data_IF_015583883960
#
_entry.id   IF_015583883960
#
_cell.length_a   1.000
_cell.length_b   1.000
_cell.length_c   1.000
_cell.angle_alpha   90.00
_cell.angle_beta   90.00
_cell.angle_gamma   90.00
#
_symmetry.space_group_name_H-M   'P 1'
#
loop_
_entity.id
_entity.type
_entity.pdbx_description
1 polymer ?
#
# COMPACT_ATOMS: atom_id res chain seq x y z
N UNK A 1 15.51 4.03 -90.73
CA UNK A 1 15.89 3.88 -89.49
C UNK A 1 15.04 3.44 -88.31
N UNK A 2 15.30 2.15 -87.57
CA UNK A 2 13.96 1.29 -86.57
C UNK A 2 15.72 1.85 -85.12
N UNK A 3 14.77 2.55 -84.45
CA UNK A 3 15.61 2.52 -83.13
C UNK A 3 14.85 1.92 -81.69
N UNK A 4 15.71 0.60 -82.18
CA UNK A 4 15.53 -0.26 -81.28
C UNK A 4 15.90 0.14 -79.11
N UNK A 5 14.65 0.39 -78.78
CA UNK A 5 15.10 0.77 -77.22
C UNK A 5 15.49 -0.30 -76.46
N UNK A 6 16.34 -0.91 -75.45
CA UNK A 6 16.87 -1.06 -74.81
C UNK A 6 15.69 -1.39 -73.22
N UNK A 7 14.94 -2.73 -73.21
CA UNK A 7 14.13 -3.42 -71.96
C UNK A 7 15.16 -3.33 -70.59
N UNK A 8 15.30 -2.20 -69.72
CA UNK A 8 16.16 -2.59 -68.92
C UNK A 8 15.25 -2.96 -67.29
N UNK A 9 16.11 -4.96 -67.53
CA UNK A 9 15.00 -5.82 -66.47
C UNK A 9 15.24 -5.33 -65.09
N UNK A 10 15.08 -4.68 -64.08
CA UNK A 10 15.21 -4.77 -63.10
C UNK A 10 14.54 -5.95 -62.15
N UNK A 11 15.63 -6.84 -61.63
CA UNK A 11 15.55 -8.06 -60.87
C UNK A 11 15.23 -7.01 -59.59
N UNK A 12 14.52 -6.98 -58.49
CA UNK A 12 14.21 -6.45 -57.42
C UNK A 12 14.40 -7.67 -56.23
N UNK A 13 15.41 -8.31 -55.96
CA UNK A 13 15.80 -9.03 -55.06
C UNK A 13 15.25 -8.70 -54.11
N UNK A 14 13.91 -9.32 -53.26
CA UNK A 14 13.07 -9.18 -52.68
C UNK A 14 14.15 -9.96 -51.22
N UNK A 15 14.46 -8.94 -50.74
CA UNK A 15 14.98 -9.19 -49.22
C UNK A 15 14.16 -9.48 -47.99
N UNK A 16 14.08 -10.71 -47.81
CA UNK A 16 13.35 -10.86 -46.49
C UNK A 16 14.00 -10.26 -45.61
N UNK A 17 12.95 -9.21 -44.51
CA UNK A 17 13.26 -8.95 -43.44
C UNK A 17 13.98 -9.64 -42.53
N UNK A 18 15.03 -9.97 -42.42
CA UNK A 18 15.80 -10.56 -40.70
C UNK A 18 15.00 -9.95 -39.48
N UNK A 19 14.29 -10.21 -38.94
CA UNK A 19 13.48 -10.36 -37.71
C UNK A 19 14.89 -10.67 -36.51
N UNK A 20 16.01 -9.77 -36.61
CA UNK A 20 16.41 -9.81 -35.07
C UNK A 20 15.62 -10.45 -33.79
N UNK A 21 15.53 -11.69 -33.61
CA UNK A 21 14.62 -11.39 -32.24
C UNK A 21 15.83 -11.58 -31.40
N UNK A 22 16.45 -10.89 -30.49
CA UNK A 22 17.06 -10.65 -29.08
C UNK A 22 16.60 -10.87 -28.37
N UNK A 23 16.53 -12.93 -27.76
CA UNK A 23 15.96 -13.53 -26.61
C UNK A 23 16.19 -12.29 -25.44
N UNK A 24 16.00 -11.59 -24.67
CA UNK A 24 16.34 -11.36 -23.46
C UNK A 24 17.09 -12.28 -22.53
N UNK A 25 18.19 -12.04 -22.62
CA UNK A 25 19.43 -12.89 -22.13
C UNK A 25 19.37 -12.77 -20.37
N UNK A 26 18.74 -13.95 -19.81
CA UNK A 26 18.25 -14.09 -18.50
C UNK A 26 19.45 -14.39 -17.75
N UNK A 27 19.33 -13.10 -16.84
CA UNK A 27 20.59 -13.39 -15.50
C UNK A 27 19.98 -12.09 -14.80
N UNK A 28 18.94 -11.80 -14.97
CA UNK A 28 18.24 -11.03 -13.39
C UNK A 28 18.18 -12.16 -12.09
N UNK A 29 18.78 -11.86 -11.25
CA UNK A 29 19.13 -12.97 -9.97
C UNK A 29 17.64 -12.88 -9.17
N UNK A 30 16.69 -14.24 -8.71
CA UNK A 30 15.92 -14.22 -8.57
C UNK A 30 16.16 -13.27 -6.90
N UNK A 31 15.18 -12.38 -6.85
CA UNK A 31 15.08 -11.48 -5.77
C UNK A 31 14.69 -12.69 -4.23
N UNK A 32 15.46 -12.09 -3.41
CA UNK A 32 15.33 -13.12 -2.28
C UNK A 32 13.44 -12.83 -1.55
N UNK A 33 13.22 -13.78 -0.96
CA UNK A 33 11.91 -13.41 -0.40
C UNK A 33 12.36 -12.23 0.78
N UNK A 34 11.60 -11.94 0.59
CA UNK A 34 11.31 -10.84 2.48
C UNK A 34 10.73 -11.69 3.64
N UNK A 35 11.38 -11.17 4.37
CA UNK A 35 10.78 -12.05 5.76
C UNK A 35 9.49 -11.27 6.06
N UNK A 36 8.80 -12.20 7.15
CA UNK A 36 7.21 -11.50 7.25
C UNK A 36 7.36 -10.57 8.57
N UNK A 37 6.47 -9.57 8.68
CA UNK A 37 6.47 -8.60 9.68
C UNK A 37 5.53 -8.87 10.54
N UNK A 38 5.73 -8.61 11.55
CA UNK A 38 5.09 -8.39 12.86
C UNK A 38 3.41 -8.16 12.48
N UNK A 39 3.20 -7.32 11.49
CA UNK A 39 1.60 -6.82 11.11
C UNK A 39 1.39 -7.92 10.33
N UNK A 40 2.01 -8.53 9.81
CA UNK A 40 1.21 -9.74 8.72
C UNK A 40 2.40 -11.04 8.78
N UNK A 41 2.01 -11.50 9.52
CA UNK A 41 3.02 -12.85 9.96
C UNK A 41 2.91 -14.23 8.92
N UNK A 42 1.46 -14.02 8.39
CA UNK A 42 1.15 -15.26 7.19
C UNK A 42 0.89 -14.68 6.14
N UNK A 43 0.74 -15.47 4.93
CA UNK A 43 0.47 -15.20 3.71
C UNK A 43 -0.91 -15.07 3.64
N UNK A 44 -2.22 -15.76 4.27
CA UNK A 44 -3.45 -15.35 4.74
C UNK A 44 -3.39 -13.23 5.17
N UNK A 45 -3.25 -13.54 6.50
CA UNK A 45 -2.86 -11.99 6.48
C UNK A 45 -2.36 -10.89 5.54
N UNK A 46 -1.53 -11.40 4.67
CA UNK A 46 -1.13 -10.65 3.60
C UNK A 46 -1.99 -10.43 2.05
N UNK A 47 -2.71 -11.49 1.72
CA UNK A 47 -3.79 -11.71 0.71
C UNK A 47 -5.22 -11.23 1.78
N UNK A 48 -5.28 -10.74 2.60
CA UNK A 48 -6.33 -9.96 3.28
C UNK A 48 -6.41 -8.50 3.89
N UNK A 49 -4.75 -8.05 3.82
CA UNK A 49 -4.64 -6.77 3.54
C UNK A 49 -4.41 -5.99 2.59
N UNK A 50 -4.43 -6.73 1.70
CA UNK A 50 -4.51 -6.26 0.36
C UNK A 50 -5.57 -5.77 -0.40
N UNK A 51 -6.71 -7.17 0.07
CA UNK A 51 -7.95 -7.01 -0.07
C UNK A 51 -8.39 -7.40 -1.67
N UNK A 52 -9.28 -6.61 -2.19
CA UNK A 52 -9.78 -7.43 -3.24
C UNK A 52 -10.56 -9.10 -3.28
N UNK A 53 -11.08 -9.23 -2.41
CA UNK A 53 -11.76 -10.64 -2.42
C UNK A 53 -10.43 -11.75 -2.57
N UNK A 54 -9.34 -11.38 -2.44
CA UNK A 54 -7.76 -12.42 -2.37
C UNK A 54 -7.40 -13.28 -1.35
N UNK A 55 -8.48 -12.78 -0.10
CA UNK A 55 -8.60 -13.41 0.97
C UNK A 55 -8.98 -15.10 0.41
N UNK A 56 -10.61 -14.79 -0.61
CA UNK A 56 -10.85 -16.24 -1.04
C UNK A 56 -9.86 -17.41 -2.06
N UNK A 57 -8.76 -16.62 -1.99
CA UNK A 57 -7.33 -17.69 -2.77
C UNK A 57 -6.61 -17.79 -1.74
N UNK A 58 -6.95 -18.25 -0.84
CA UNK A 58 -5.73 -17.94 0.38
C UNK A 58 -5.02 -19.59 0.13
N UNK A 59 -6.51 -21.27 0.21
CA UNK A 59 -6.06 -22.18 0.14
C UNK A 59 -5.03 -22.65 -0.98
N UNK A 60 -5.15 -21.70 -2.46
CA UNK A 60 -4.28 -22.34 -3.41
C UNK A 60 -2.82 -21.70 -2.93
N UNK A 61 -2.66 -20.87 -2.19
CA UNK A 61 -1.13 -20.59 -1.54
C UNK A 61 -1.10 -20.92 -0.27
N UNK A 62 -0.20 -21.85 -0.14
CA UNK A 62 -0.32 -22.64 1.18
C UNK A 62 0.54 -22.19 1.83
N UNK A 63 2.01 -21.51 1.39
CA UNK A 63 2.94 -20.89 1.81
C UNK A 63 3.27 -19.44 1.79
N UNK A 64 4.29 -18.86 2.80
CA UNK A 64 4.77 -17.43 2.47
C UNK A 64 5.92 -17.46 1.32
N UNK A 65 6.34 -18.56 0.71
CA UNK A 65 7.12 -18.76 0.20
C UNK A 65 6.76 -18.92 -1.30
N UNK A 66 5.74 -19.91 -1.06
CA UNK A 66 5.00 -20.05 -2.37
C UNK A 66 4.41 -18.79 -2.65
N UNK A 67 3.51 -17.51 -2.18
CA UNK A 67 3.27 -16.07 -2.08
C UNK A 67 4.04 -15.44 -2.83
N UNK A 68 5.86 -15.52 -2.61
CA UNK A 68 6.55 -14.77 -3.45
C UNK A 68 7.38 -15.21 -4.56
N UNK A 69 7.32 -16.82 -4.70
CA UNK A 69 7.53 -17.43 -5.57
C UNK A 69 6.99 -17.70 -6.70
N UNK A 70 5.87 -18.05 -6.48
CA UNK A 70 4.72 -18.24 -7.58
C UNK A 70 4.64 -17.63 -8.87
N UNK A 71 5.03 -17.45 -9.97
CA UNK A 71 4.71 -17.17 -10.92
C UNK A 71 3.29 -16.57 -12.09
N UNK A 72 3.24 -15.41 -12.46
CA UNK A 72 1.51 -15.42 -13.13
C UNK A 72 0.87 -16.15 -14.19
N UNK A 73 2.25 -17.14 -14.39
CA UNK A 73 1.32 -18.43 -15.22
C UNK A 73 0.59 -19.69 -14.62
N UNK A 74 1.46 -20.20 -12.97
CA UNK A 74 1.26 -21.13 -11.99
C UNK A 74 0.18 -20.48 -11.40
N UNK A 75 -0.01 -19.08 -10.97
CA UNK A 75 -1.33 -18.59 -10.00
C UNK A 75 -2.50 -18.66 -11.17
N UNK A 76 -2.61 -18.44 -12.51
CA UNK A 76 -3.55 -18.63 -13.32
C UNK A 76 -3.89 -20.32 -13.18
N UNK A 77 -2.62 -21.30 -13.34
CA UNK A 77 -3.25 -22.60 -13.21
C UNK A 77 -4.06 -23.03 -11.52
N UNK A 78 -3.51 -22.61 -10.78
CA UNK A 78 -4.00 -22.86 -9.68
C UNK A 78 -4.94 -22.36 -9.25
N UNK A 79 -5.82 -21.13 -10.77
CA UNK A 79 -7.49 -20.52 -10.34
C UNK A 79 -7.31 -19.41 -9.48
N UNK A 80 -6.24 -18.64 -9.60
CA UNK A 80 -6.44 -17.00 -9.41
C UNK A 80 -6.90 -16.27 -10.55
N UNK A 81 -8.02 -16.21 -10.81
CA UNK A 81 -8.59 -15.78 -11.99
C UNK A 81 -9.61 -14.38 -11.09
N UNK A 82 -9.73 -13.55 -11.27
CA UNK A 82 -9.46 -12.95 -12.91
C UNK A 82 -7.94 -12.72 -12.98
N UNK A 83 -7.46 -12.37 -13.99
CA UNK A 83 -5.68 -12.10 -14.34
C UNK A 83 -5.87 -10.92 -13.87
N UNK A 84 -6.83 -9.46 -13.62
CA UNK A 84 -6.43 -8.47 -13.17
C UNK A 84 -5.89 -8.25 -11.45
N UNK A 85 -6.78 -9.53 -10.60
CA UNK A 85 -6.32 -9.79 -9.41
C UNK A 85 -5.08 -10.64 -9.31
N UNK A 86 -4.53 -11.36 -10.06
CA UNK A 86 -3.39 -11.45 -10.15
C UNK A 86 -2.13 -10.96 -9.96
N UNK A 87 -2.26 -9.85 -11.68
CA UNK A 87 -1.75 -8.52 -11.57
C UNK A 87 -1.46 -7.70 -10.40
N UNK A 88 -2.44 -7.74 -9.71
CA UNK A 88 -2.72 -6.96 -8.32
C UNK A 88 -1.82 -7.17 -7.35
N UNK A 89 -1.76 -8.32 -7.29
CA UNK A 89 -1.03 -9.62 -5.84
C UNK A 89 0.32 -9.33 -6.49
N UNK A 90 0.31 -9.51 -7.73
CA UNK A 90 2.28 -9.56 -8.12
C UNK A 90 2.93 -8.30 -7.72
N UNK A 91 1.80 -6.90 -7.82
CA UNK A 91 2.36 -5.64 -7.75
C UNK A 91 2.75 -5.42 -6.67
N UNK A 92 1.59 -6.18 -5.32
CA UNK A 92 1.80 -6.28 -4.09
C UNK A 92 2.68 -7.04 -3.64
N UNK A 93 3.56 -8.03 -3.85
CA UNK A 93 4.19 -8.30 -3.36
C UNK A 93 5.25 -8.24 -3.78
N UNK A 94 5.58 -7.40 -5.24
CA UNK A 94 6.81 -5.95 -5.53
C UNK A 94 6.68 -4.97 -4.32
N UNK A 95 5.84 -4.41 -3.93
CA UNK A 95 6.05 -3.24 -2.99
C UNK A 95 6.29 -4.06 -1.84
N UNK A 96 5.98 -5.41 -1.34
CA UNK A 96 6.15 -5.84 -0.38
C UNK A 96 8.11 -5.61 -0.24
N UNK A 97 8.06 -6.14 -0.95
CA UNK A 97 9.84 -6.60 -1.04
C UNK A 97 10.71 -5.51 -1.19
N UNK A 98 9.93 -4.37 -1.63
CA UNK A 98 11.25 -2.89 -1.77
C UNK A 98 10.77 -2.57 -0.03
N UNK A 99 9.78 -2.81 0.88
CA UNK A 99 9.65 -2.02 2.13
C UNK A 99 8.91 -1.00 2.10
N UNK A 100 7.77 -0.47 0.71
CA UNK A 100 6.51 -0.34 0.38
C UNK A 100 5.45 -1.05 1.04
N UNK A 101 5.24 -0.70 2.37
CA UNK A 101 4.08 -1.46 3.06
C UNK A 101 2.83 -0.54 3.04
N UNK A 102 2.08 -0.90 3.44
CA UNK A 102 0.83 0.44 3.91
C UNK A 102 1.01 0.88 4.81
N UNK A 103 -0.25 1.23 5.47
CA UNK A 103 -0.55 1.61 7.03
C UNK A 103 -0.22 0.32 7.61
N UNK A 104 0.27 0.55 9.31
CA UNK A 104 1.10 -0.68 10.19
C UNK A 104 1.84 -1.08 9.92
N UNK A 105 2.54 -1.45 8.60
CA UNK A 105 3.54 -1.86 8.41
C UNK A 105 4.95 -2.00 8.94
N UNK A 106 5.26 -0.80 9.49
CA UNK A 106 6.29 -0.49 10.50
C UNK A 106 6.38 -0.73 12.02
N UNK A 107 5.03 -1.42 12.52
CA UNK A 107 4.74 -1.47 13.25
C UNK A 107 5.42 -3.28 14.06
N UNK A 108 6.20 -2.70 14.75
CA UNK A 108 7.01 -4.27 15.75
C UNK A 108 6.51 -4.71 16.66
N UNK A 109 5.84 -3.99 17.56
CA UNK A 109 4.91 -5.15 18.55
C UNK A 109 3.25 -4.92 17.85
N UNK A 110 2.80 -6.08 18.23
CA UNK A 110 2.04 -6.47 17.17
C UNK A 110 1.05 -8.00 17.92
N UNK A 111 0.24 -7.73 19.04
CA UNK A 111 -0.87 -8.53 19.52
C UNK A 111 -1.97 -8.84 19.43
N UNK A 112 -1.69 -10.49 18.50
CA UNK A 112 -3.20 -10.41 18.43
C UNK A 112 -3.58 -9.88 16.84
N UNK A 113 -2.96 -9.51 16.33
CA UNK A 113 -3.15 -9.09 15.04
C UNK A 113 -3.68 -7.43 15.22
N UNK A 114 -3.32 -7.20 16.59
CA UNK A 114 -3.67 -5.40 16.90
C UNK A 114 -2.31 -4.95 17.25
N UNK A 115 -2.06 -3.86 16.64
CA UNK A 115 -1.01 -2.82 17.27
C UNK A 115 -1.37 -1.91 18.22
N UNK A 116 -1.18 -1.57 19.54
CA UNK A 116 -1.13 -0.58 20.21
C UNK A 116 -0.47 0.71 19.72
N UNK A 117 -0.70 2.21 19.81
CA UNK A 117 -0.28 3.28 19.52
C UNK A 117 -0.04 4.22 20.74
N UNK A 118 0.80 4.70 20.96
CA UNK A 118 0.97 5.73 22.11
C UNK A 118 1.25 7.08 21.42
N UNK A 119 0.61 7.92 21.74
CA UNK A 119 1.15 9.63 21.60
C UNK A 119 2.45 9.53 23.12
N UNK A 120 3.53 9.71 22.36
CA UNK A 120 5.01 10.28 23.09
C UNK A 120 5.28 11.80 22.48
N UNK A 121 5.90 12.31 23.60
CA UNK A 121 6.75 13.59 22.93
C UNK A 121 8.03 13.09 23.57
N UNK A 122 9.10 13.16 22.17
CA UNK A 122 10.45 12.78 21.96
C UNK A 122 11.13 14.38 21.67
N UNK A 123 12.38 14.58 22.44
CA UNK A 123 13.11 15.53 21.77
C UNK A 123 13.45 15.28 19.99
N UNK A 124 13.10 16.60 19.66
CA UNK A 124 13.25 16.76 18.39
C UNK A 124 15.09 16.64 18.13
N UNK A 125 15.55 15.79 17.36
CA UNK A 125 17.35 15.30 17.31
C UNK A 125 17.35 16.62 16.21
N UNK A 126 18.54 17.31 16.71
CA UNK A 126 18.90 18.83 15.87
C UNK A 126 19.94 18.02 14.61
N UNK A 127 19.14 18.41 13.77
CA UNK A 127 20.24 18.22 12.07
C UNK A 127 21.46 19.15 12.21
N UNK A 128 22.36 17.76 12.48
CA UNK A 128 23.74 18.01 12.39
C UNK A 128 23.90 18.36 10.60
N UNK A 129 23.86 19.67 10.47
CA UNK A 129 24.66 20.13 9.05
C UNK A 129 26.43 19.88 9.27
N UNK A 130 26.55 19.56 8.62
CA UNK A 130 28.42 19.25 8.77
C UNK A 130 29.32 20.18 9.29
N UNK A 131 29.91 20.31 10.30
CA UNK A 131 30.43 21.28 11.04
C UNK A 131 30.08 22.52 11.75
N UNK A 132 29.56 22.32 12.23
CA UNK A 132 29.43 23.35 13.46
C UNK A 132 28.53 23.92 14.09
N UNK A 133 27.27 23.62 13.79
CA UNK A 133 26.20 24.30 14.19
C UNK A 133 24.65 23.34 13.77
N UNK A 134 24.72 22.85 14.95
CA UNK A 134 23.15 21.75 14.66
C UNK A 134 22.16 22.93 14.63
N UNK A 135 21.20 23.18 13.86
CA UNK A 135 20.36 24.12 13.69
C UNK A 135 18.94 23.26 13.71
N UNK A 136 17.87 23.89 14.32
CA UNK A 136 16.66 23.14 14.94
C UNK A 136 15.51 23.95 13.83
N UNK A 137 14.79 23.21 13.61
CA UNK A 137 13.89 23.99 12.61
C UNK A 137 13.06 24.97 13.39
N UNK A 138 12.72 26.04 12.74
CA UNK A 138 12.32 26.91 13.89
C UNK A 138 10.91 26.56 14.03
N UNK A 139 10.63 26.19 14.07
CA UNK A 139 8.56 25.43 14.37
C UNK A 139 9.34 24.74 15.48
N UNK A 140 10.51 23.69 15.67
CA UNK A 140 10.51 22.95 16.44
C UNK A 140 11.52 24.02 17.84
N UNK A 141 12.03 24.92 17.59
CA UNK A 141 12.21 26.08 18.75
C UNK A 141 11.57 26.63 19.45
N UNK A 142 10.34 26.93 18.76
CA UNK A 142 9.60 28.36 19.31
C UNK A 142 8.28 27.14 19.82
N UNK A 143 7.54 27.36 21.32
CA UNK A 143 6.79 27.06 21.84
C UNK A 143 5.44 27.36 21.10
N UNK A 144 4.25 26.34 20.90
CA UNK A 144 3.67 26.93 20.90
C UNK A 144 2.41 26.25 21.49
N UNK A 145 0.90 26.77 21.88
CA UNK A 145 -0.01 26.06 22.47
C UNK A 145 -0.27 24.77 22.59
N UNK A 146 0.36 24.08 21.83
CA UNK A 146 -0.05 22.64 21.04
C UNK A 146 1.80 21.60 21.60
N UNK A 147 2.85 22.05 21.84
CA UNK A 147 3.84 22.07 22.01
C UNK A 147 5.18 22.59 22.90
N UNK A 148 5.98 21.87 23.71
CA UNK A 148 7.13 22.20 24.04
C UNK A 148 8.43 22.34 23.12
N UNK A 149 9.18 23.50 23.32
CA UNK A 149 10.12 23.87 22.71
C UNK A 149 11.53 22.76 22.92
N UNK A 150 11.92 22.07 21.29
CA UNK A 150 13.17 21.48 21.34
C UNK A 150 11.91 19.92 21.48
N UNK A 151 10.62 19.38 21.84
CA UNK A 151 10.14 18.71 21.57
C UNK A 151 9.18 18.64 20.44
N UNK A 152 8.81 16.82 19.87
CA UNK A 152 8.05 16.80 19.02
C UNK A 152 6.97 15.78 19.54
N UNK A 153 5.76 16.02 19.01
CA UNK A 153 4.33 15.00 19.41
C UNK A 153 4.68 13.81 18.47
N UNK A 154 5.35 12.13 18.30
CA UNK A 154 5.01 11.14 17.74
C UNK A 154 4.42 10.29 18.48
N UNK A 155 3.65 9.51 17.10
CA UNK A 155 2.93 8.54 17.69
C UNK A 155 3.69 6.62 17.44
N UNK A 156 4.26 5.72 18.15
CA UNK A 156 4.53 5.05 18.40
C UNK A 156 4.12 3.90 18.32
N UNK A 157 4.49 2.91 18.28
CA UNK A 157 3.88 1.66 18.33
C UNK A 157 4.88 0.85 19.94
N UNK A 158 3.82 0.46 20.90
CA UNK A 158 4.30 0.22 22.31
C UNK A 158 3.54 -1.04 22.28
N UNK A 159 3.86 -2.24 23.29
CA UNK A 159 3.83 -3.91 23.53
C UNK A 159 2.23 -3.50 24.15
N UNK A 160 1.54 -4.21 23.73
CA UNK A 160 0.11 -4.47 24.48
C UNK A 160 0.14 -4.18 25.98
N UNK A 161 -0.25 -3.06 26.59
CA UNK A 161 -0.55 -2.81 28.17
C UNK A 161 0.69 -2.78 28.73
N UNK A 162 1.78 -2.45 28.47
CA UNK A 162 3.05 -1.51 28.71
C UNK A 162 3.18 -0.44 28.73
N UNK A 163 3.64 0.13 29.49
CA UNK A 163 3.90 2.00 29.81
C UNK A 163 4.56 2.79 28.80
N UNK A 164 4.54 3.97 27.98
CA UNK A 164 5.80 4.76 27.06
C UNK A 164 6.97 3.48 27.18
N UNK A 165 7.22 3.76 26.27
CA UNK A 165 9.09 3.02 26.24
C UNK A 165 9.77 3.97 26.79
N UNK A 166 10.52 3.74 28.38
CA UNK A 166 11.30 4.11 28.68
C UNK A 166 12.53 4.24 27.97
N UNK A 167 13.18 3.86 26.85
CA UNK A 167 14.17 3.85 26.46
C UNK A 167 14.16 4.67 25.40
N UNK A 168 15.23 5.15 25.17
CA UNK A 168 15.89 6.11 24.06
C UNK A 168 15.32 6.80 23.20
N UNK A 169 14.49 8.34 23.98
CA UNK A 169 13.30 9.18 22.67
C UNK A 169 14.18 10.13 21.18
N UNK A 170 15.49 9.21 21.05
CA UNK A 170 16.56 9.54 20.39
C UNK A 170 16.32 8.97 18.81
N UNK A 171 15.56 9.84 17.84
CA UNK A 171 15.43 9.04 16.75
C UNK A 171 14.33 8.14 16.26
N UNK A 172 12.93 8.33 17.56
CA UNK A 172 12.30 7.65 17.41
C UNK A 172 11.27 7.87 15.84
N UNK A 173 11.42 7.32 15.21
CA UNK A 173 10.44 7.65 13.41
C UNK A 173 8.99 7.09 14.19
N UNK A 174 7.89 7.97 13.59
CA UNK A 174 6.20 8.06 13.62
C UNK A 174 6.53 7.31 12.69
N UNK A 175 4.90 6.57 12.82
CA UNK A 175 4.33 5.38 12.39
C UNK A 175 4.04 6.05 11.14
N UNK A 176 4.34 5.47 9.73
CA UNK A 176 4.11 6.38 8.25
C UNK A 176 1.79 6.30 8.27
N UNK A 177 1.91 7.50 8.06
CA UNK A 177 0.50 7.51 7.46
C UNK A 177 -0.45 7.72 9.01
N UNK A 178 0.41 8.11 9.79
CA UNK A 178 -0.92 8.75 11.46
C UNK A 178 -0.46 9.84 11.66
N UNK A 179 -0.79 11.01 12.09
CA UNK A 179 -0.63 12.41 12.53
C UNK A 179 -1.07 12.23 13.44
N UNK A 180 -0.87 13.59 14.35
CA UNK A 180 -1.22 14.08 15.79
C UNK A 180 -2.52 15.55 14.96
N UNK A 181 -3.31 15.35 15.64
CA UNK A 181 -4.39 16.94 15.30
C UNK A 181 -4.27 17.33 16.79
N UNK A 182 -4.21 19.08 16.72
CA UNK A 182 -3.98 19.36 18.20
C UNK A 182 -2.76 18.99 19.12
N UNK A 183 -3.90 19.00 20.21
CA UNK A 183 -3.16 18.40 21.35
C UNK A 183 -2.77 17.26 21.52
N UNK A 184 -3.65 16.29 21.33
CA UNK A 184 -3.84 14.56 21.97
C UNK A 184 -4.71 13.96 21.00
N UNK A 185 -5.38 14.34 19.47
CA UNK A 185 -5.92 13.45 18.89
C UNK A 185 -5.00 12.90 18.33
N UNK A 186 -4.91 11.82 17.40
CA UNK A 186 -4.15 10.77 16.49
C UNK A 186 -5.29 10.81 15.72
N UNK A 187 -5.03 11.32 14.46
CA UNK A 187 -5.86 10.82 13.22
C UNK A 187 -4.97 9.90 12.26
N UNK A 188 -5.33 8.89 11.44
CA UNK A 188 -4.71 7.89 10.69
C UNK A 188 -6.13 7.19 9.95
N UNK A 189 -5.79 6.40 8.81
CA UNK A 189 -6.71 5.93 8.16
C UNK A 189 -6.66 4.59 9.06
N UNK A 190 -7.64 3.56 9.46
CA UNK A 190 -7.75 2.57 10.14
C UNK A 190 -7.73 2.39 11.82
N UNK A 191 -7.31 4.08 12.14
CA UNK A 191 -7.32 4.21 13.56
C UNK A 191 -7.99 3.95 14.37
N UNK A 192 -8.16 3.21 15.07
CA UNK A 192 -9.48 3.26 16.41
C UNK A 192 -8.99 3.54 17.95
N UNK A 193 -9.22 5.12 18.09
CA UNK A 193 -9.44 5.84 19.60
C UNK A 193 -9.45 4.79 20.66
N UNK A 194 -8.91 4.72 21.53
CA UNK A 194 -9.25 3.69 22.92
C UNK A 194 -10.08 4.56 23.55
N UNK A 195 -10.96 4.09 24.06
CA UNK A 195 -12.37 5.49 25.07
C UNK A 195 -11.27 5.16 26.42
N UNK A 196 -11.51 6.50 26.70
CA UNK A 196 -11.06 6.65 28.16
C UNK A 196 -9.39 6.78 28.32
N UNK A 197 -8.85 7.23 27.41
CA UNK A 197 -7.52 7.35 27.26
C UNK A 197 -7.46 8.70 26.68
N UNK A 198 -8.48 10.11 26.91
CA UNK A 198 -8.05 10.93 26.08
C UNK A 198 -7.70 11.34 25.18
N UNK A 199 -7.38 10.36 24.46
CA UNK A 199 -6.65 10.48 22.96
C UNK A 199 -5.66 9.79 22.91
N UNK A 200 -4.71 9.74 23.91
CA UNK A 200 -3.02 9.25 23.65
C UNK A 200 -3.25 7.92 23.44
N UNK A 201 -3.89 6.85 23.40
CA UNK A 201 -4.07 5.73 23.11
C UNK A 201 -4.71 5.08 21.67
N UNK A 202 -4.21 4.73 21.01
CA UNK A 202 -5.22 4.44 19.80
C UNK A 202 -4.88 2.69 19.47
N UNK A 203 -5.50 2.12 18.66
CA UNK A 203 -5.43 0.82 17.96
C UNK A 203 -5.53 0.38 16.83
N UNK A 204 -4.57 -0.44 15.82
CA UNK A 204 -4.74 -0.51 14.66
C UNK A 204 -4.69 -1.84 14.74
N UNK A 205 -5.91 -2.36 13.96
CA UNK A 205 -6.59 -4.14 13.53
C UNK A 205 -5.81 -4.42 12.55
N UNK A 206 -5.55 -5.84 12.11
CA UNK A 206 -5.70 -5.77 10.71
C UNK A 206 -7.11 -6.32 10.22
N UNK A 207 -7.58 -5.94 9.33
CA UNK A 207 -8.79 -5.96 8.80
C UNK A 207 -8.47 -6.35 7.09
N UNK A 208 -9.50 -6.09 6.59
CA UNK A 208 -9.41 -6.38 5.31
C UNK A 208 -9.69 -5.39 4.11
N UNK A 209 -8.02 -5.53 3.18
CA UNK A 209 -8.32 -4.35 2.54
C UNK A 209 -7.72 -2.96 3.38
N UNK A 210 -6.91 -2.70 4.09
CA UNK A 210 -6.22 -1.93 4.97
C UNK A 210 -5.12 -1.49 4.22
N UNK A 211 -4.89 -2.00 3.08
CA UNK A 211 -3.93 -1.77 2.04
C UNK A 211 -4.35 -2.03 0.26
N UNK A 212 -5.91 -2.02 0.45
CA UNK A 212 -6.49 -1.78 -0.45
C UNK A 212 -6.01 -0.16 -1.60
N UNK A 213 -5.50 -1.00 -2.48
CA UNK A 213 -5.91 0.28 -3.58
C UNK A 213 -7.51 0.36 -4.41
N UNK A 214 -8.49 0.89 -3.96
CA UNK A 214 -9.58 1.05 -3.86
C UNK A 214 -10.05 1.17 -5.49
N UNK A 215 -11.20 0.59 -5.79
CA UNK A 215 -11.50 1.00 -6.95
C UNK A 215 -12.54 1.73 -7.70
N UNK A 216 -12.04 2.61 -8.37
CA UNK A 216 -13.36 3.68 -8.54
C UNK A 216 -14.70 2.72 -8.84
N UNK A 217 -15.58 3.17 -8.87
CA UNK A 217 -17.37 2.60 -9.24
C UNK A 217 -18.09 3.40 -9.37
N UNK A 218 -19.16 3.32 -10.45
CA UNK A 218 -20.05 4.25 -10.91
C UNK A 218 -21.41 4.55 -9.49
N UNK A 219 -21.22 5.62 -9.10
CA UNK A 219 -23.07 6.30 -8.29
C UNK A 219 -23.67 6.35 -9.58
N UNK A 220 -24.41 5.80 -9.09
CA UNK A 220 -26.00 5.53 -9.75
C UNK A 220 -26.02 5.46 -11.15
N UNK A 221 -25.32 4.64 -11.28
CA UNK A 221 -24.55 4.32 -12.93
C UNK A 221 -23.79 5.29 -13.81
N UNK A 222 -23.50 6.62 -12.68
CA UNK A 222 -22.75 7.34 -13.38
C UNK A 222 -23.40 8.48 -13.81
N UNK A 223 -22.25 9.59 -14.65
CA UNK A 223 -22.81 10.89 -15.18
C UNK A 223 -24.05 10.69 -15.89
N UNK A 224 -23.66 10.00 -17.34
CA UNK A 224 -25.11 9.58 -18.22
C UNK A 224 -26.07 8.75 -18.18
N UNK A 225 -26.40 8.28 -16.93
CA UNK A 225 -27.60 7.35 -16.21
C UNK A 225 -28.40 7.52 -15.05
N UNK A 226 -27.26 8.86 -14.31
CA UNK A 226 -27.65 9.30 -12.80
C UNK A 226 -29.18 9.59 -13.00
N UNK A 227 -30.05 10.30 -14.13
CA UNK A 227 -30.60 10.74 -13.68
C UNK A 227 -32.28 9.60 -14.00
N UNK A 228 -32.20 8.74 -15.08
CA UNK A 228 -32.67 7.23 -15.11
C UNK A 228 -32.34 7.36 -14.21
N UNK A 229 -31.59 6.54 -13.34
CA UNK A 229 -31.62 5.43 -12.80
C UNK A 229 -32.43 5.87 -11.27
N UNK A 230 -32.19 7.01 -10.96
CA UNK A 230 -32.61 7.65 -9.68
C UNK A 230 -34.23 7.42 -10.20
N UNK A 231 -34.96 8.23 -11.34
CA UNK A 231 -36.27 8.34 -11.50
C UNK A 231 -36.88 6.67 -11.95
N UNK A 232 -35.96 5.63 -12.38
CA UNK A 232 -36.72 4.64 -12.03
C UNK A 232 -36.20 3.71 -10.73
N UNK A 233 -35.76 4.56 -9.74
CA UNK A 233 -35.79 4.41 -8.55
C UNK A 233 -36.84 4.79 -7.56
N UNK A 234 -37.55 5.91 -8.19
CA UNK A 234 -38.44 6.88 -7.38
C UNK A 234 -39.32 5.86 -7.83
N UNK A 235 -39.70 5.74 -9.05
CA UNK A 235 -41.13 5.24 -9.49
C UNK A 235 -41.50 4.11 -8.99
N UNK A 236 -40.16 3.00 -8.67
CA UNK A 236 -40.55 1.13 -8.16
C UNK A 236 -40.93 1.67 -6.66
N UNK A 237 -40.34 2.54 -5.91
CA UNK A 237 -40.30 3.44 -4.69
C UNK A 237 -41.75 3.65 -4.07
N UNK A 238 -42.52 4.47 -5.15
CA UNK A 238 -43.65 4.82 -5.46
C UNK A 238 -44.89 3.79 -5.45
N UNK A 239 -44.17 2.89 -6.41
CA UNK A 239 -45.31 1.90 -6.78
C UNK A 239 -45.39 0.71 -5.54
N UNK A 240 -44.46 0.59 -4.89
CA UNK A 240 -44.43 0.18 -3.52
C UNK A 240 -44.88 0.77 -2.91
N UNK A 241 -44.93 1.37 -2.29
CA UNK A 241 -45.90 2.47 -1.06
C UNK A 241 -47.24 2.45 -1.91
N UNK A 242 -47.85 2.66 -2.69
CA UNK A 242 -48.99 2.50 -2.53
C UNK A 242 -49.46 0.97 -3.28
N UNK A 243 -49.05 -0.10 -3.16
CA UNK A 243 -49.61 -1.70 -2.17
C UNK A 243 -49.97 -1.30 -0.86
#
# INVERSE_FOLDING_TARGET
MILRRPLLQTTSALSLPQTCIRNLHHKIPLRPIPQPTPFIPDQNAFLQAIGRSLSAHSAKIPSWDALFTLSSIQLKELGVEPARSRRYLLHWREKFRNGEYGIGGDCQHVTDGVAELRLVEAPVVPTVLREGGGSMSRRSAVATATHTPGTRRVVVNVPAGAEPPNESLEGLRGIKGIVVKGSKKIKGPYVETVKGSGGLKAKIKLQEGIWEERRGHKVDGGERRKAEVRAKRRAAENKEKRR
#
